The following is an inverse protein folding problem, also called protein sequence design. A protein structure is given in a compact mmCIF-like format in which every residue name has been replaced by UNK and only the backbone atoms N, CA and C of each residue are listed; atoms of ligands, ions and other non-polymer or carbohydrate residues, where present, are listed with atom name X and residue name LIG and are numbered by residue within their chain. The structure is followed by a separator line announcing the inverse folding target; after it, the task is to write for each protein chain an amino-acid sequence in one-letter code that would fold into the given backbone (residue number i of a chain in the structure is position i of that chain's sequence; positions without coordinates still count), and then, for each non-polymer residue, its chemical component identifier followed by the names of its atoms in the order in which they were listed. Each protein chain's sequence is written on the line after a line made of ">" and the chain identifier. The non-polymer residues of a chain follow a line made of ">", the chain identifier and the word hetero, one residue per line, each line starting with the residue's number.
data_IF_074145067159
#
_entry.id   IF_074145067159
#
_cell.length_a   1.000
_cell.length_b   1.000
_cell.length_c   1.000
_cell.angle_alpha   90.00
_cell.angle_beta   90.00
_cell.angle_gamma   90.00
#
_symmetry.space_group_name_H-M   'P 1'
#
loop_
_entity.id
_entity.type
_entity.pdbx_description
1 polymer ?
#
# COMPACT_ATOMS: atom_id res chain seq x y z
N UNK A 1 21.56 -17.31 16.04
CA UNK A 1 20.76 -16.58 15.24
C UNK A 1 19.74 -16.52 15.84
N UNK A 2 18.91 -15.28 15.87
CA UNK A 2 18.27 -14.75 16.40
C UNK A 2 16.81 -15.57 16.52
N UNK A 3 16.23 -16.67 17.73
CA UNK A 3 15.40 -17.88 17.92
C UNK A 3 14.24 -17.44 18.15
N UNK A 4 13.71 -15.89 18.43
CA UNK A 4 12.68 -15.59 19.28
C UNK A 4 11.76 -15.11 18.23
N UNK A 5 12.32 -14.95 17.00
CA UNK A 5 11.42 -14.63 16.06
C UNK A 5 10.37 -16.08 15.61
N UNK A 6 11.08 -17.03 15.64
CA UNK A 6 10.29 -18.63 15.40
C UNK A 6 8.96 -18.32 16.40
N UNK A 7 9.30 -17.97 17.37
CA UNK A 7 8.47 -18.16 18.75
C UNK A 7 7.01 -17.20 18.00
N UNK A 8 6.99 -16.24 17.55
CA UNK A 8 6.21 -15.33 17.42
C UNK A 8 4.93 -15.93 15.69
N UNK A 9 3.96 -15.76 16.13
CA UNK A 9 2.83 -16.63 15.05
C UNK A 9 2.81 -15.49 13.92
N UNK A 10 2.92 -16.65 12.46
CA UNK A 10 2.89 -15.57 11.39
C UNK A 10 1.58 -14.62 11.67
N UNK A 11 0.72 -14.95 11.56
CA UNK A 11 -0.60 -13.95 11.63
C UNK A 11 -0.16 -12.56 12.30
N UNK A 12 0.77 -12.66 13.49
CA UNK A 12 1.33 -10.97 13.55
C UNK A 12 1.90 -10.28 12.65
N UNK A 13 2.63 -11.18 11.79
CA UNK A 13 3.79 -10.44 10.82
C UNK A 13 2.43 -9.81 9.50
N UNK A 14 1.57 -11.22 9.22
CA UNK A 14 0.08 -10.74 8.42
C UNK A 14 -0.33 -9.27 8.96
N UNK A 15 -1.13 -9.41 9.76
CA UNK A 15 -1.51 -8.12 10.36
C UNK A 15 -0.89 -6.53 9.93
N UNK A 16 0.64 -6.93 10.52
CA UNK A 16 1.29 -6.22 10.30
C UNK A 16 1.67 -5.30 9.15
N UNK A 17 1.96 -6.66 8.05
CA UNK A 17 2.29 -6.11 6.86
C UNK A 17 0.82 -5.16 6.00
N UNK A 18 -0.40 -6.40 5.90
CA UNK A 18 -2.05 -5.80 5.67
C UNK A 18 -1.98 -4.36 6.39
N UNK A 19 -2.02 -4.20 7.26
CA UNK A 19 -2.00 -3.15 8.26
C UNK A 19 -0.88 -1.45 7.44
N UNK A 20 0.12 -2.06 6.85
CA UNK A 20 1.13 -1.38 6.72
C UNK A 20 0.71 -0.65 4.91
N UNK A 21 0.21 -2.20 4.07
CA UNK A 21 -0.45 -1.68 2.94
C UNK A 21 -1.86 -0.61 2.61
N UNK A 22 -2.68 -0.96 3.72
CA UNK A 22 -4.17 -0.45 4.14
C UNK A 22 -3.37 0.83 4.68
N UNK A 23 -2.53 1.56 5.15
CA UNK A 23 -2.02 2.78 5.48
C UNK A 23 -1.31 3.41 4.12
N UNK A 24 -0.82 2.92 3.33
CA UNK A 24 -0.06 3.59 2.26
C UNK A 24 -1.38 3.85 1.23
N UNK A 25 -2.41 3.11 0.90
CA UNK A 25 -3.50 3.17 0.55
C UNK A 25 -4.37 4.62 0.80
N UNK A 26 -4.66 4.84 2.78
CA UNK A 26 -4.62 6.16 3.10
C UNK A 26 -4.21 7.19 3.16
N UNK A 27 -2.80 6.83 2.81
CA UNK A 27 -1.72 8.12 3.00
C UNK A 27 -1.86 8.45 1.89
N UNK A 28 -1.61 7.79 0.34
CA UNK A 28 -1.68 8.63 -0.43
C UNK A 28 -3.11 9.21 -0.73
N UNK A 29 -3.96 9.22 -0.42
CA UNK A 29 -5.51 9.75 -0.69
C UNK A 29 -5.46 10.74 0.17
N UNK A 30 -4.82 11.32 1.53
CA UNK A 30 -4.41 12.82 1.85
C UNK A 30 -3.62 13.59 1.30
N UNK A 31 -2.78 12.76 -0.03
CA UNK A 31 -2.50 13.88 -1.13
C UNK A 31 -2.91 14.53 -1.76
N UNK A 32 -2.59 16.05 -1.97
CA UNK A 32 -3.73 16.65 -2.74
C UNK A 32 -3.11 16.76 -4.38
N UNK A 33 -4.76 17.21 -5.21
CA UNK A 33 -4.37 16.75 -6.25
C UNK A 33 -3.85 17.66 -7.01
N UNK A 34 -3.30 18.67 -6.65
CA UNK A 34 -2.50 19.97 -7.28
C UNK A 34 -0.45 18.85 -7.14
N UNK A 35 -0.41 18.70 -5.92
CA UNK A 35 0.74 17.83 -5.84
C UNK A 35 0.90 16.57 -6.77
N UNK A 36 -0.08 15.70 -6.92
CA UNK A 36 -0.33 14.82 -7.92
C UNK A 36 0.13 14.83 -9.56
N UNK A 37 -0.80 15.69 -9.91
CA UNK A 37 -0.80 16.79 -11.09
C UNK A 37 0.07 17.70 -11.49
N UNK A 38 1.21 17.57 -10.67
CA UNK A 38 2.93 18.92 -10.55
C UNK A 38 3.23 17.87 -11.35
N UNK A 39 3.28 19.40 -12.70
CA UNK A 39 4.13 18.92 -14.16
C UNK A 39 3.45 18.00 -14.82
N UNK A 40 2.20 17.62 -14.80
CA UNK A 40 1.80 16.71 -15.64
C UNK A 40 1.26 17.44 -17.06
N UNK A 41 1.05 17.24 -18.14
CA UNK A 41 1.03 17.73 -19.02
C UNK A 41 -0.90 18.16 -19.45
N UNK A 42 -1.29 16.82 -18.80
CA UNK A 42 -2.62 16.93 -18.67
C UNK A 42 -2.92 16.24 -17.11
N UNK A 43 -4.52 16.26 -16.91
CA UNK A 43 -5.15 15.64 -15.94
C UNK A 43 -6.21 14.39 -15.93
N UNK A 44 -5.69 13.89 -17.07
CA UNK A 44 -6.27 12.04 -16.92
C UNK A 44 -6.33 11.58 -15.90
N UNK A 45 -7.45 10.54 -15.62
CA UNK A 45 -7.49 9.69 -14.50
C UNK A 45 -6.74 8.59 -14.37
N UNK A 46 -5.93 8.27 -15.72
CA UNK A 46 -4.82 7.10 -15.69
C UNK A 46 -3.70 7.10 -14.71
N UNK A 47 -3.39 8.97 -15.13
CA UNK A 47 -2.01 9.61 -14.65
C UNK A 47 -2.29 10.17 -12.93
N UNK A 48 -3.27 9.65 -12.61
CA UNK A 48 -3.16 9.76 -10.93
C UNK A 48 -2.50 8.73 -10.25
N UNK A 49 -1.63 8.87 -9.67
CA UNK A 49 -0.61 8.06 -9.22
C UNK A 49 -1.66 6.97 -7.98
N UNK A 50 -2.44 8.29 -7.16
CA UNK A 50 -3.15 7.36 -6.09
C UNK A 50 -3.79 5.78 -6.74
N UNK A 51 -4.31 6.28 -7.26
CA UNK A 51 -5.08 5.02 -8.27
C UNK A 51 -4.23 3.62 -8.32
N UNK A 52 -2.92 4.34 -9.12
CA UNK A 52 -1.88 3.28 -9.31
C UNK A 52 -1.51 1.87 -7.87
N UNK A 53 -0.88 3.29 -6.72
CA UNK A 53 -0.33 3.02 -5.40
C UNK A 53 -1.66 1.85 -4.99
N UNK A 54 -3.02 2.37 -4.67
CA UNK A 54 -3.93 1.77 -3.90
C UNK A 54 -4.45 0.41 -5.29
N UNK A 55 -4.28 0.33 -6.48
CA UNK A 55 -4.58 -0.72 -7.11
C UNK A 55 -3.08 -2.10 -6.58
N UNK A 56 -2.28 -1.37 -6.43
CA UNK A 56 -0.83 -2.33 -6.48
C UNK A 56 -0.77 -2.75 -4.59
N UNK A 57 -1.48 -1.72 -3.76
CA UNK A 57 -1.67 -2.63 -2.75
C UNK A 57 -2.74 -2.95 -2.40
N UNK A 58 -3.56 -3.00 -3.29
CA UNK A 58 -4.95 -4.12 -2.76
C UNK A 58 -4.21 -5.53 -3.39
N UNK A 59 -3.36 -5.21 -4.47
CA UNK A 59 -2.94 -6.79 -4.98
C UNK A 59 -1.84 -7.23 -4.23
N UNK A 60 -1.13 -6.44 -2.99
CA UNK A 60 -0.65 -6.78 -2.04
C UNK A 60 -1.20 -7.32 -1.15
N UNK A 61 -2.06 -6.87 -1.01
CA UNK A 61 -3.03 -7.62 0.58
C UNK A 61 -3.69 -8.56 -0.01
N UNK A 62 -4.40 -8.72 -1.12
CA UNK A 62 -4.79 -10.80 -1.59
C UNK A 62 -3.49 -11.05 -1.87
N UNK A 63 -2.24 -11.44 -2.14
CA UNK A 63 -1.22 -12.17 -1.99
C UNK A 63 -0.97 -12.05 -0.68
N UNK A 64 -0.87 -11.14 0.11
CA UNK A 64 -0.45 -12.02 1.48
C UNK A 64 -1.44 -12.51 2.46
N UNK A 65 -2.71 -12.13 1.91
CA UNK A 65 -3.57 -13.10 3.12
C UNK A 65 -3.89 -14.50 2.57
N UNK A 66 -3.55 -14.98 0.66
CA UNK A 66 -3.79 -16.23 0.00
C UNK A 66 -2.55 -17.23 0.58
N UNK A 67 -1.48 -16.41 0.97
CA UNK A 67 -0.01 -17.39 1.22
C UNK A 67 -0.10 -16.57 2.60
#
# INVERSE_FOLDING_TARGET
>A
MINWLAGIPLLWGKIFAVATFVGVIIWVWFRPKSFIFLGAPDKHKWRDLRIWASILMIIQIIVYLSF
#
